data_IF_904006059434
#
_entry.id   IF_904006059434
#
_cell.length_a   1.000
_cell.length_b   1.000
_cell.length_c   1.000
_cell.angle_alpha   90.00
_cell.angle_beta   90.00
_cell.angle_gamma   90.00
#
_symmetry.space_group_name_H-M   'P 1'
#
loop_
_entity.id
_entity.type
_entity.pdbx_description
1 polymer ?
#
# COMPACT_ATOMS: atom_id res chain seq x y z
N UNK A 1 -38.24 1.64 -44.56
CA UNK A 1 -38.53 0.23 -43.59
C UNK A 1 -37.97 -1.03 -43.57
N UNK A 2 -36.57 -1.25 -42.90
CA UNK A 2 -35.99 -2.30 -43.07
C UNK A 2 -36.25 -3.53 -42.55
N UNK A 3 -36.49 -4.70 -43.86
CA UNK A 3 -37.32 -5.78 -43.69
C UNK A 3 -36.95 -6.22 -42.22
N UNK A 4 -37.87 -6.61 -41.61
CA UNK A 4 -37.94 -7.27 -40.22
C UNK A 4 -36.51 -8.76 -40.54
N UNK A 5 -36.64 -9.48 -41.59
CA UNK A 5 -35.85 -10.45 -41.73
C UNK A 5 -34.26 -10.16 -42.13
N UNK A 6 -33.89 -9.04 -42.44
CA UNK A 6 -32.77 -8.52 -42.27
C UNK A 6 -32.19 -8.03 -41.03
N UNK A 7 -32.71 -7.27 -40.04
CA UNK A 7 -32.88 -7.21 -39.11
C UNK A 7 -32.25 -8.98 -37.97
N UNK A 8 -33.79 -9.63 -38.30
CA UNK A 8 -32.88 -10.89 -37.36
C UNK A 8 -31.86 -11.85 -38.06
N UNK A 9 -31.46 -11.82 -39.46
CA UNK A 9 -30.26 -12.11 -39.94
C UNK A 9 -28.83 -11.41 -39.66
N UNK A 10 -28.84 -10.34 -39.54
CA UNK A 10 -28.21 -9.26 -38.87
C UNK A 10 -27.59 -9.89 -37.15
N UNK A 11 -28.51 -9.85 -36.57
CA UNK A 11 -28.86 -10.47 -35.02
C UNK A 11 -27.71 -12.10 -35.07
N UNK A 12 -28.56 -12.74 -35.73
CA UNK A 12 -27.73 -14.26 -36.16
C UNK A 12 -26.31 -14.36 -36.32
N UNK A 13 -25.87 -13.54 -37.50
CA UNK A 13 -24.88 -13.36 -37.58
C UNK A 13 -23.80 -12.96 -36.49
N UNK A 14 -24.27 -11.57 -35.61
CA UNK A 14 -23.75 -11.16 -34.85
C UNK A 14 -23.54 -12.27 -33.34
N UNK A 15 -24.66 -12.83 -32.94
CA UNK A 15 -24.43 -13.99 -31.86
C UNK A 15 -23.40 -15.03 -32.21
N UNK A 16 -23.41 -15.51 -33.68
CA UNK A 16 -22.80 -16.35 -33.96
C UNK A 16 -20.97 -16.02 -34.09
N UNK A 17 -20.92 -14.89 -34.61
CA UNK A 17 -19.51 -14.69 -34.34
C UNK A 17 -18.90 -14.29 -32.82
N UNK A 18 -19.70 -13.71 -31.83
CA UNK A 18 -19.40 -14.11 -29.92
C UNK A 18 -19.57 -14.86 -30.50
N UNK A 19 -20.30 -16.59 -30.15
CA UNK A 19 -19.74 -17.52 -29.85
C UNK A 19 -19.29 -18.16 -30.34
N UNK A 20 -18.52 -17.60 -31.79
CA UNK A 20 -17.23 -18.33 -32.13
C UNK A 20 -16.02 -18.23 -31.50
N UNK A 21 -16.00 -17.32 -30.31
CA UNK A 21 -14.86 -16.54 -29.68
C UNK A 21 -14.91 -17.23 -28.40
N UNK A 22 -16.00 -18.33 -28.08
CA UNK A 22 -16.00 -19.62 -26.97
C UNK A 22 -15.72 -20.63 -27.29
N UNK A 23 -14.79 -20.76 -28.11
CA UNK A 23 -14.39 -21.90 -28.18
C UNK A 23 -13.40 -22.50 -27.46
N UNK A 24 -13.53 -23.63 -26.39
CA UNK A 24 -12.70 -23.85 -25.63
C UNK A 24 -11.68 -24.90 -26.64
N UNK A 25 -10.41 -24.00 -26.41
CA UNK A 25 -8.95 -24.83 -27.27
C UNK A 25 -8.98 -25.81 -25.99
N UNK A 26 -9.25 -27.07 -26.57
CA UNK A 26 -8.33 -28.49 -25.92
C UNK A 26 -6.77 -27.98 -26.80
N UNK A 27 -6.36 -27.32 -25.63
CA UNK A 27 -5.13 -27.30 -25.86
C UNK A 27 -4.18 -27.36 -24.27
N UNK A 28 -4.30 -28.76 -23.97
CA UNK A 28 -3.47 -29.26 -23.05
C UNK A 28 -2.30 -29.50 -23.69
N UNK A 29 -1.41 -28.46 -23.99
CA UNK A 29 -0.16 -28.65 -24.70
C UNK A 29 0.80 -27.64 -24.63
N UNK A 30 0.38 -27.12 -23.49
CA UNK A 30 1.09 -26.64 -22.71
C UNK A 30 1.24 -26.06 -21.53
N UNK A 31 1.35 -27.20 -20.84
CA UNK A 31 1.53 -27.41 -19.50
C UNK A 31 3.09 -26.94 -19.35
N UNK A 32 3.62 -25.41 -18.82
CA UNK A 32 4.31 -25.15 -18.17
C UNK A 32 5.05 -26.65 -17.36
N UNK A 33 6.04 -26.75 -17.87
CA UNK A 33 7.79 -27.85 -17.62
C UNK A 33 8.06 -27.90 -16.05
N UNK A 34 7.75 -26.60 -15.43
CA UNK A 34 7.69 -26.23 -13.96
C UNK A 34 7.39 -26.43 -12.79
N UNK A 35 5.84 -27.37 -13.98
CA UNK A 35 4.55 -28.02 -12.75
C UNK A 35 4.02 -29.40 -13.38
N UNK A 36 5.42 -30.16 -13.59
CA UNK A 36 5.22 -31.81 -14.26
C UNK A 36 6.06 -32.24 -12.84
N UNK A 37 5.12 -32.87 -12.23
CA UNK A 37 5.53 -33.63 -10.65
C UNK A 37 5.11 -34.77 -11.00
N UNK A 38 6.40 -35.47 -10.88
CA UNK A 38 6.62 -36.97 -11.36
C UNK A 38 5.22 -37.87 -10.41
N UNK A 39 4.63 -38.58 -10.76
CA UNK A 39 3.85 -39.43 -9.68
C UNK A 39 4.87 -40.43 -9.05
N UNK A 40 5.84 -40.30 -9.27
CA UNK A 40 6.62 -41.40 -8.65
C UNK A 40 7.58 -40.82 -7.66
N UNK A 41 7.33 -39.57 -7.53
CA UNK A 41 8.31 -38.92 -6.26
C UNK A 41 7.57 -38.37 -5.26
N UNK A 42 7.34 -39.49 -4.48
CA UNK A 42 6.53 -39.40 -2.79
C UNK A 42 6.84 -37.79 -2.50
N UNK A 43 5.96 -37.06 -2.60
CA UNK A 43 5.93 -35.45 -2.16
C UNK A 43 6.12 -35.45 -0.83
N UNK A 44 7.38 -35.63 0.09
CA UNK A 44 7.93 -35.19 0.74
C UNK A 44 7.29 -34.21 1.32
N UNK A 45 6.21 -33.74 1.97
CA UNK A 45 5.88 -32.80 3.16
C UNK A 45 6.43 -32.23 4.17
N UNK A 46 7.40 -31.32 3.49
CA UNK A 46 8.07 -30.98 4.62
C UNK A 46 7.04 -30.08 5.65
N UNK A 47 6.89 -31.01 6.79
CA UNK A 47 5.80 -30.59 7.77
C UNK A 47 7.02 -29.41 8.67
N UNK A 48 6.46 -28.80 9.42
CA UNK A 48 7.35 -27.93 10.39
C UNK A 48 7.89 -28.60 11.38
N UNK A 49 9.29 -28.47 11.71
CA UNK A 49 9.92 -29.30 12.70
C UNK A 49 9.28 -29.52 13.99
N UNK A 50 8.95 -30.42 14.59
CA UNK A 50 8.67 -30.34 15.78
C UNK A 50 9.89 -29.73 16.91
N UNK A 51 10.91 -29.65 16.68
CA UNK A 51 11.81 -29.50 17.55
C UNK A 51 12.66 -27.88 17.68
N UNK A 52 11.94 -27.26 18.57
CA UNK A 52 12.32 -25.87 18.47
C UNK A 52 13.90 -25.36 17.70
N UNK A 53 14.98 -26.17 18.04
CA UNK A 53 16.00 -26.23 17.54
C UNK A 53 16.72 -26.67 16.16
N UNK A 54 15.71 -26.82 15.70
CA UNK A 54 15.96 -27.12 14.57
C UNK A 54 15.87 -25.33 13.32
N UNK A 55 14.39 -24.68 14.02
CA UNK A 55 14.23 -23.58 13.79
C UNK A 55 16.07 -22.41 13.94
N UNK A 56 15.96 -22.06 12.62
CA UNK A 56 17.13 -20.61 12.78
C UNK A 56 16.75 -19.14 14.02
N UNK A 57 17.26 -19.28 15.14
CA UNK A 57 16.82 -18.28 16.02
C UNK A 57 17.61 -16.98 15.27
N UNK A 58 16.70 -16.47 14.87
CA UNK A 58 16.53 -15.02 13.85
C UNK A 58 16.07 -13.78 15.34
N UNK A 59 16.80 -13.59 15.64
CA UNK A 59 16.72 -12.20 16.39
C UNK A 59 16.23 -11.23 15.67
N UNK A 60 15.16 -11.32 15.42
CA UNK A 60 14.29 -10.14 14.82
C UNK A 60 13.56 -10.05 15.68
N UNK A 61 13.13 -8.56 16.11
CA UNK A 61 12.42 -8.57 17.20
C UNK A 61 10.66 -8.38 16.35
N UNK A 62 10.19 -9.12 17.23
CA UNK A 62 8.52 -8.89 16.81
C UNK A 62 7.83 -7.59 16.45
N UNK A 63 7.94 -7.30 15.72
CA UNK A 63 7.84 -5.94 14.98
C UNK A 63 6.52 -5.90 15.50
N UNK A 64 5.50 -6.68 15.50
CA UNK A 64 3.65 -6.83 15.74
C UNK A 64 3.62 -5.34 14.95
N UNK A 65 2.49 -5.06 16.03
CA UNK A 65 1.92 -3.55 15.75
C UNK A 65 2.60 -2.39 16.10
N UNK A 66 3.87 -2.41 16.60
CA UNK A 66 4.46 -1.59 17.42
C UNK A 66 4.41 -0.51 15.86
N UNK A 67 4.78 0.96 16.76
CA UNK A 67 5.32 1.83 15.40
C UNK A 67 6.57 1.41 14.66
N UNK A 68 7.55 0.34 15.15
CA UNK A 68 8.54 0.11 14.55
C UNK A 68 7.96 -0.88 13.39
N UNK A 69 7.06 -1.63 13.56
CA UNK A 69 6.04 -2.67 12.57
C UNK A 69 5.45 -1.14 11.71
N UNK A 70 4.60 -0.48 12.08
CA UNK A 70 4.21 0.65 11.17
C UNK A 70 5.02 1.00 10.55
N UNK A 71 6.63 1.44 10.46
CA UNK A 71 7.60 2.06 9.83
C UNK A 71 7.51 1.21 8.84
N UNK A 72 8.06 -0.30 9.13
CA UNK A 72 8.82 -1.72 7.94
C UNK A 72 7.45 -1.97 7.33
N UNK A 73 6.09 -1.46 7.27
CA UNK A 73 4.82 -1.86 6.82
C UNK A 73 4.81 -1.22 5.61
N UNK A 74 4.87 -0.11 6.13
CA UNK A 74 4.85 1.35 4.99
C UNK A 74 6.19 1.31 4.09
N UNK A 75 7.29 1.04 4.48
CA UNK A 75 8.92 0.84 3.67
C UNK A 75 8.39 -0.10 2.73
N UNK A 76 7.84 -1.48 3.03
CA UNK A 76 7.93 -2.67 1.98
C UNK A 76 6.93 -2.21 1.01
N UNK A 77 5.86 -1.50 1.11
CA UNK A 77 4.68 -0.94 0.52
C UNK A 77 4.87 0.03 -0.10
N UNK A 78 6.08 1.47 0.13
CA UNK A 78 6.51 2.01 -0.67
C UNK A 78 8.10 1.74 -1.57
N UNK A 79 8.75 1.22 -1.12
CA UNK A 79 10.18 0.91 -1.60
C UNK A 79 10.50 -0.32 -1.87
N UNK A 80 9.69 -1.11 -1.19
CA UNK A 80 10.49 -3.05 -0.36
C UNK A 80 11.66 -2.39 0.46
N UNK A 81 11.67 -1.37 0.99
CA UNK A 81 12.76 -1.09 1.97
C UNK A 81 14.12 -0.38 1.61
N UNK A 82 14.43 -0.46 0.36
CA UNK A 82 14.75 0.23 -0.63
C UNK A 82 15.47 2.08 -0.60
N UNK A 83 16.59 2.29 0.63
CA UNK A 83 16.42 3.47 1.16
C UNK A 83 17.41 4.11 -0.21
N UNK A 84 17.42 3.77 -1.84
CA UNK A 84 18.16 4.43 -2.52
C UNK A 84 17.24 4.20 -4.13
N UNK A 85 15.86 4.06 -4.07
CA UNK A 85 14.72 3.99 -4.88
C UNK A 85 14.23 5.49 -5.10
N UNK A 86 14.13 5.43 -6.68
CA UNK A 86 13.64 6.64 -6.76
C UNK A 86 12.79 6.19 -7.93
N UNK A 87 11.05 6.68 -7.78
CA UNK A 87 10.63 6.39 -8.78
C UNK A 87 10.23 6.82 -9.77
N UNK A 88 9.36 6.70 -10.68
CA UNK A 88 9.34 7.62 -11.96
C UNK A 88 8.48 9.24 -12.07
N UNK A 89 8.04 9.31 -10.89
CA UNK A 89 7.77 11.08 -10.10
C UNK A 89 8.42 11.63 -9.45
N UNK A 90 9.77 10.61 -9.63
CA UNK A 90 10.73 11.61 -8.38
C UNK A 90 11.01 11.33 -7.17
N UNK A 91 9.54 10.59 -6.52
CA UNK A 91 9.77 10.12 -4.97
C UNK A 91 10.76 9.21 -4.59
N UNK A 92 11.48 9.60 -3.20
CA UNK A 92 12.83 9.08 -3.00
C UNK A 92 12.50 8.53 -1.68
N UNK A 93 13.56 7.44 -1.68
CA UNK A 93 14.17 6.72 -0.39
C UNK A 93 13.11 5.89 0.18
N UNK A 94 13.57 4.89 1.26
CA UNK A 94 12.43 4.08 1.52
C UNK A 94 11.32 4.18 1.91
N UNK A 95 10.93 5.71 2.14
CA UNK A 95 9.63 5.88 2.24
C UNK A 95 8.53 6.53 1.09
N UNK A 96 9.35 6.56 0.10
CA UNK A 96 9.34 7.43 -1.20
C UNK A 96 8.62 8.88 -0.97
N UNK A 97 9.68 9.89 -0.53
CA UNK A 97 9.16 10.86 -0.21
C UNK A 97 9.46 12.16 -1.27
N UNK A 98 8.24 12.73 -1.44
CA UNK A 98 8.46 14.05 -2.60
C UNK A 98 9.42 15.39 -1.91
N UNK A 99 9.74 16.36 -2.80
CA UNK A 99 11.00 17.39 -2.83
C UNK A 99 9.92 18.36 -1.61
N UNK A 100 9.42 18.90 -2.09
CA UNK A 100 8.56 19.67 -1.74
C UNK A 100 8.53 19.28 -0.13
N UNK A 101 7.78 17.73 -0.12
CA UNK A 101 7.70 17.17 1.69
C UNK A 101 8.82 17.21 2.29
N UNK A 102 10.18 16.59 2.03
CA UNK A 102 11.60 17.08 2.77
C UNK A 102 11.81 18.34 3.27
N UNK A 103 11.74 19.51 2.15
CA UNK A 103 11.68 20.69 2.71
C UNK A 103 10.72 20.73 3.78
N UNK A 104 9.25 20.88 3.51
CA UNK A 104 8.98 21.16 4.97
C UNK A 104 8.94 20.66 6.28
N UNK A 105 10.15 19.30 6.39
CA UNK A 105 10.55 18.51 7.39
C UNK A 105 11.98 19.16 7.35
N UNK A 106 12.66 20.33 6.49
CA UNK A 106 13.81 20.91 7.02
C UNK A 106 14.94 20.10 6.30
N UNK A 107 14.37 19.24 5.01
CA UNK A 107 15.93 18.69 4.32
C UNK A 107 15.79 19.44 2.96
N UNK A 108 16.99 19.97 2.65
CA UNK A 108 16.35 20.58 1.55
C UNK A 108 17.49 19.91 -0.04
N UNK A 109 18.70 18.96 0.56
CA UNK A 109 19.76 18.25 0.17
C UNK A 109 18.91 17.05 -0.39
N UNK A 110 18.10 17.02 -1.23
CA UNK A 110 17.59 15.14 -2.02
C UNK A 110 19.18 14.18 -2.07
N UNK A 111 20.18 14.57 -2.25
CA UNK A 111 21.39 13.88 -2.50
C UNK A 111 21.91 13.00 -1.02
N UNK A 112 22.00 13.96 -0.13
CA UNK A 112 22.37 13.70 0.87
C UNK A 112 21.40 12.95 1.85
N UNK A 113 19.95 13.25 1.84
CA UNK A 113 18.73 12.50 1.99
C UNK A 113 19.04 10.82 1.61
N UNK A 114 19.31 11.11 0.26
CA UNK A 114 18.92 9.94 -0.35
C UNK A 114 20.12 8.85 0.40
N UNK A 115 21.69 9.37 0.77
CA UNK A 115 22.55 8.57 1.15
C UNK A 115 22.58 8.81 2.54
N UNK A 116 21.63 8.78 3.18
CA UNK A 116 21.42 8.90 4.48
C UNK A 116 20.10 8.17 5.37
N UNK A 117 20.36 6.19 5.29
CA UNK A 117 19.75 6.27 5.97
C UNK A 117 18.85 6.67 7.10
N UNK A 118 19.73 7.12 8.19
CA UNK A 118 19.43 7.43 9.04
C UNK A 118 18.58 8.93 9.16
N UNK A 119 19.35 9.56 7.95
CA UNK A 119 17.95 10.90 7.97
C UNK A 119 16.66 10.53 7.14
N UNK A 120 16.78 9.59 6.79
CA UNK A 120 14.82 8.98 5.99
C UNK A 120 14.46 8.83 7.23
N UNK A 121 14.79 8.16 7.98
CA UNK A 121 14.18 7.49 9.50
C UNK A 121 13.63 8.56 10.02
N UNK A 122 14.84 9.66 10.50
CA UNK A 122 13.77 10.36 11.18
C UNK A 122 12.82 11.85 10.56
N UNK A 123 13.24 11.84 9.03
CA UNK A 123 12.26 12.41 7.80
C UNK A 123 11.05 11.87 8.48
N UNK A 124 10.97 10.41 8.28
CA UNK A 124 9.64 9.59 8.57
C UNK A 124 9.09 9.98 9.76
N UNK A 125 9.68 10.15 11.24
CA UNK A 125 9.01 10.45 12.58
C UNK A 125 8.45 12.15 12.79
N UNK A 126 9.36 12.50 11.90
CA UNK A 126 9.25 14.45 11.72
C UNK A 126 7.98 14.53 10.98
N UNK A 127 7.89 13.75 9.84
CA UNK A 127 6.39 13.97 9.03
C UNK A 127 5.39 13.07 9.65
N UNK A 128 4.99 12.28 10.35
CA UNK A 128 4.59 11.66 11.03
C UNK A 128 3.81 12.46 12.29
N UNK A 129 4.90 13.55 12.97
CA UNK A 129 4.14 13.65 14.02
C UNK A 129 4.14 15.53 13.86
N UNK A 130 4.44 15.91 12.02
CA UNK A 130 3.33 16.99 12.53
C UNK A 130 2.17 16.63 11.40
N UNK A 131 1.84 15.32 10.44
CA UNK A 131 0.64 15.39 9.72
C UNK A 131 -0.54 14.56 11.04
N UNK A 132 0.57 14.01 12.65
CA UNK A 132 -0.29 13.96 13.55
C UNK A 132 -0.87 15.04 14.42
N UNK A 133 -0.35 16.17 14.18
CA UNK A 133 -1.06 17.67 14.62
C UNK A 133 -1.62 17.86 13.87
N UNK A 134 -1.07 17.87 12.06
CA UNK A 134 -2.51 18.88 11.48
C UNK A 134 -3.99 17.79 11.82
N UNK A 135 -3.93 16.74 11.44
CA UNK A 135 -4.93 15.76 11.72
C UNK A 135 -5.59 15.19 13.17
N UNK A 136 -5.06 16.04 14.44
CA UNK A 136 -5.81 15.97 15.58
C UNK A 136 -7.45 15.76 15.78
N UNK A 137 -7.88 16.57 15.21
CA UNK A 137 -9.25 16.77 15.39
C UNK A 137 -9.87 15.63 14.48
N UNK A 138 -9.49 15.25 13.05
CA UNK A 138 -9.91 14.16 12.70
C UNK A 138 -10.22 12.89 13.30
N UNK A 139 -8.65 12.70 13.91
CA UNK A 139 -8.70 11.70 14.56
C UNK A 139 -9.39 11.60 16.10
N UNK A 140 -9.16 12.36 16.85
CA UNK A 140 -10.06 12.29 17.48
C UNK A 140 -11.68 12.29 17.40
N UNK A 141 -12.25 12.85 15.92
CA UNK A 141 -13.60 12.47 15.94
C UNK A 141 -14.00 11.21 15.54
N UNK A 142 -13.04 10.62 14.49
CA UNK A 142 -13.37 9.24 13.54
C UNK A 142 -12.49 8.04 14.11
N UNK A 143 -11.78 8.22 14.95
CA UNK A 143 -10.53 6.83 15.69
C UNK A 143 -11.83 5.64 15.75
N UNK A 144 -11.78 4.62 15.87
CA UNK A 144 -12.65 3.57 16.46
C UNK A 144 -13.91 3.69 15.54
N UNK A 145 -14.27 4.60 14.69
CA UNK A 145 -15.75 4.47 13.64
C UNK A 145 -15.39 3.44 12.27
N UNK A 146 -16.17 2.93 11.62
CA UNK A 146 -16.48 2.73 10.52
C UNK A 146 -17.09 3.63 9.41
N UNK A 147 -16.27 3.96 8.69
CA UNK A 147 -16.46 4.85 7.46
C UNK A 147 -16.26 4.32 6.26
N UNK A 148 -17.21 4.50 5.69
CA UNK A 148 -17.56 3.51 4.01
C UNK A 148 -17.04 2.21 4.29
N UNK A 149 -17.72 1.28 5.29
CA UNK A 149 -17.06 -0.50 5.61
C UNK A 149 -15.21 -0.71 6.25
N UNK A 150 -14.80 0.75 6.54
CA UNK A 150 -13.84 0.39 7.23
C UNK A 150 -13.40 1.14 8.43
N UNK A 151 -12.48 -0.14 8.98
CA UNK A 151 -12.36 0.82 10.76
C UNK A 151 -11.22 1.35 10.44
N UNK A 152 -11.54 3.22 11.10
CA UNK A 152 -10.93 4.36 11.43
C UNK A 152 -10.09 3.80 11.91
N UNK A 153 -8.42 4.02 11.97
CA UNK A 153 -7.88 4.19 13.08
C UNK A 153 -7.07 5.39 12.96
N UNK A 154 -6.00 5.74 14.11
CA UNK A 154 -5.21 6.72 14.08
C UNK A 154 -3.98 6.34 13.02
N UNK A 155 -3.38 4.96 13.07
CA UNK A 155 -2.42 5.05 12.45
C UNK A 155 -2.48 4.40 10.58
N UNK A 156 -3.74 3.98 10.31
CA UNK A 156 -4.43 4.19 9.33
C UNK A 156 -4.92 5.80 8.08
N UNK A 157 -5.36 6.72 9.58
CA UNK A 157 -5.74 7.91 9.30
C UNK A 157 -4.11 8.68 8.71
N UNK A 158 -3.25 8.64 9.48
CA UNK A 158 -1.85 8.97 9.10
C UNK A 158 -0.81 7.87 8.15
N UNK A 159 -1.07 7.08 7.48
CA UNK A 159 -0.66 6.37 6.39
C UNK A 159 -1.61 7.11 5.21
N UNK A 160 -2.70 7.33 5.75
CA UNK A 160 -3.39 8.07 4.16
C UNK A 160 -2.74 9.17 4.16
N UNK A 161 -2.43 10.08 5.19
CA UNK A 161 -1.94 11.52 4.53
C UNK A 161 -0.54 10.86 4.31
N UNK A 162 0.50 9.85 4.28
CA UNK A 162 1.63 9.70 4.08
C UNK A 162 1.64 9.71 2.54
N UNK A 163 0.13 8.82 2.17
CA UNK A 163 0.03 8.84 0.41
C UNK A 163 -0.43 10.04 0.08
N UNK A 164 -1.17 10.70 0.69
CA UNK A 164 -1.93 11.58 -0.49
C UNK A 164 -2.32 13.20 0.78
N UNK A 165 -1.24 13.06 1.30
CA UNK A 165 -1.56 14.34 2.16
C UNK A 165 -2.65 14.67 3.12
N UNK A 166 -2.57 15.35 4.49
CA UNK A 166 -3.50 15.82 5.37
C UNK A 166 -4.48 16.25 4.49
N UNK A 167 -4.80 17.16 3.16
CA UNK A 167 -5.65 17.94 2.87
C UNK A 167 -6.79 16.65 2.53
N UNK A 168 -5.98 15.72 1.48
CA UNK A 168 -6.56 14.65 0.86
C UNK A 168 -7.47 13.99 1.82
N UNK A 169 -6.71 13.46 3.04
CA UNK A 169 -7.12 12.82 4.15
C UNK A 169 -8.88 14.13 4.50
N UNK A 170 -8.36 15.46 5.17
CA UNK A 170 -9.40 16.21 5.79
C UNK A 170 -10.83 15.78 4.14
N UNK A 171 -10.38 16.06 3.44
CA UNK A 171 -11.64 15.66 1.85
C UNK A 171 -12.36 14.65 2.01
N UNK A 172 -11.52 13.68 2.35
CA UNK A 172 -12.30 12.09 2.57
C UNK A 172 -13.12 12.05 3.68
N UNK A 173 -12.94 12.78 4.73
CA UNK A 173 -14.02 12.51 5.86
C UNK A 173 -14.74 13.71 5.70
N UNK A 174 -14.62 14.80 5.27
CA UNK A 174 -15.70 16.04 4.95
C UNK A 174 -16.68 15.20 4.06
N UNK A 175 -16.81 14.64 2.98
CA UNK A 175 -17.70 14.24 1.95
C UNK A 175 -17.89 12.69 2.59
N UNK A 176 -17.72 12.28 4.36
CA UNK A 176 -18.22 10.63 4.52
C UNK A 176 -17.59 9.62 3.90
N UNK A 177 -16.16 9.65 3.31
CA UNK A 177 -15.59 8.83 2.64
C UNK A 177 -16.41 7.98 1.08
N UNK A 178 -17.02 9.50 0.81
CA UNK A 178 -17.70 9.13 -0.62
C UNK A 178 -17.03 10.01 -1.81
N UNK A 179 -15.91 10.39 -1.28
CA UNK A 179 -14.95 11.39 -2.44
C UNK A 179 -13.69 10.33 -2.83
N UNK A 180 -13.79 10.10 -4.09
CA UNK A 180 -11.98 8.58 -4.00
C UNK A 180 -11.19 9.63 -4.24
N UNK A 181 -10.11 9.36 -3.58
CA UNK A 181 -8.72 9.87 -4.39
C UNK A 181 -7.74 8.74 -4.51
N UNK A 182 -6.90 9.10 -5.56
CA UNK A 182 -5.62 7.98 -5.95
C UNK A 182 -4.60 8.34 -6.02
N UNK A 183 -3.74 8.01 -5.73
CA UNK A 183 -2.27 8.57 -6.04
C UNK A 183 -1.92 8.16 -8.25
N UNK A 184 -1.09 8.40 -8.53
CA UNK A 184 -0.84 8.25 -9.71
C UNK A 184 -0.49 7.19 -10.48
N UNK A 185 -0.49 6.14 -8.95
CA UNK A 185 -0.04 4.76 -9.52
C UNK A 185 -1.50 3.79 -8.94
N UNK A 186 -2.30 4.44 -8.77
CA UNK A 186 -3.80 3.56 -8.37
C UNK A 186 -4.19 3.36 -6.89
N UNK A 187 -3.37 3.75 -6.00
CA UNK A 187 -3.12 3.11 -4.88
C UNK A 187 -4.36 4.31 -4.20
N UNK A 188 -5.24 4.11 -3.28
CA UNK A 188 -5.89 5.29 -2.65
C UNK A 188 -5.83 5.07 -1.39
N UNK A 189 -6.24 6.67 -0.83
CA UNK A 189 -6.05 6.36 0.74
C UNK A 189 -6.79 5.69 1.29
N UNK A 190 -8.02 5.18 0.99
CA UNK A 190 -8.80 4.09 1.68
C UNK A 190 -8.03 2.51 1.88
N UNK A 191 -7.60 2.74 0.82
CA UNK A 191 -6.62 1.07 0.96
C UNK A 191 -5.33 1.69 2.16
N UNK A 192 -5.15 2.27 2.20
CA UNK A 192 -3.74 3.13 3.14
C UNK A 192 -4.61 2.94 4.81
N UNK A 193 -6.03 3.74 4.66
CA UNK A 193 -6.56 3.45 5.58
C UNK A 193 -6.87 2.33 6.18
N UNK A 194 -7.48 1.16 5.69
CA UNK A 194 -7.36 -0.28 5.70
C UNK A 194 -6.14 -1.17 6.50
N UNK A 195 -5.08 -1.08 5.59
CA UNK A 195 -4.12 -1.89 5.34
C UNK A 195 -3.30 -1.36 6.59
N UNK A 196 -2.75 -0.01 6.94
CA UNK A 196 -1.83 0.69 7.47
C UNK A 196 -2.75 0.37 9.05
N UNK A 197 -3.95 0.02 9.11
CA UNK A 197 -4.77 0.31 10.23
C UNK A 197 -4.25 -0.45 11.78
N UNK A 198 -4.82 0.13 12.95
CA UNK A 198 -4.81 -0.94 13.95
C UNK A 198 -3.09 -0.98 14.76
N UNK A 199 -1.66 -0.62 13.80
CA UNK A 199 -0.75 0.12 14.56
C UNK A 199 -0.48 0.90 15.81
N UNK A 200 0.53 0.56 16.71
CA UNK A 200 0.85 1.68 17.82
C UNK A 200 0.92 3.10 17.25
N UNK A 201 1.28 4.02 17.85
CA UNK A 201 1.23 5.10 17.54
C UNK A 201 1.33 6.50 18.64
N UNK A 202 0.98 5.89 19.94
CA UNK A 202 1.28 7.17 20.91
C UNK A 202 2.49 7.32 21.17
N UNK A 203 3.76 6.33 20.59
CA UNK A 203 4.88 7.10 20.96
C UNK A 203 5.49 8.07 20.47
N UNK A 204 4.53 8.52 19.41
CA UNK A 204 4.82 9.63 18.76
C UNK A 204 4.27 10.80 19.16
N UNK A 205 4.78 11.23 19.95
CA UNK A 205 4.12 13.06 19.71
C UNK A 205 3.98 13.86 18.95
N UNK A 206 2.90 14.89 18.88
CA UNK A 206 2.27 15.52 17.56
C UNK A 206 2.94 16.99 17.98
N UNK A 207 3.94 17.33 17.08
CA UNK A 207 4.47 18.11 17.14
C UNK A 207 4.45 19.38 15.30
N UNK A 208 3.78 20.53 15.28
CA UNK A 208 3.70 21.05 13.81
C UNK A 208 4.78 21.75 13.11
N UNK A 209 5.72 21.94 14.38
CA UNK A 209 6.79 22.22 13.73
C UNK A 209 8.02 21.24 13.70
N UNK A 210 7.81 20.34 13.77
CA UNK A 210 8.24 19.40 13.51
C UNK A 210 9.28 19.38 12.38
N UNK A 211 11.05 19.30 12.23
CA UNK A 211 11.22 18.87 11.90
C UNK A 211 12.69 18.01 12.01
N UNK A 212 13.57 17.59 10.44
CA UNK A 212 14.61 16.97 11.14
C UNK A 212 15.81 17.43 11.86
N UNK A 213 15.98 17.12 12.91
CA UNK A 213 17.57 17.59 13.91
C UNK A 213 18.47 16.46 12.86
N UNK A 214 19.36 17.52 12.22
CA UNK A 214 20.69 17.35 11.04
C UNK A 214 21.64 17.13 12.41
#
# INVERSE_FOLDING_TARGET
>A
MIKKWSFYTTLTIIIAFLSSGFKASDSDSDSKEWFIINEDEANHYLFPSKKPTEYTDLNIPYTGKFFIGYKEAIAFKESQGKYKKINSLGYMGKYQFGRQTLKSIGIDDCEQFLNSPTMQEKAFVALFSKNKSELRDVIEKYDGQIVSGILITESGILAAAHLGGVGSVKKFFRHKGKRYFRDAYGTSIRSYMRDFGGYETSGIEADSNAKVKI
#
